data_IF_779726490319
#
_entry.id   IF_779726490319
#
_cell.length_a   1.000
_cell.length_b   1.000
_cell.length_c   1.000
_cell.angle_alpha   90.00
_cell.angle_beta   90.00
_cell.angle_gamma   90.00
#
_symmetry.space_group_name_H-M   'P 1'
#
loop_
_entity.id
_entity.type
_entity.pdbx_description
1 polymer ?
#
# COMPACT_ATOMS: atom_id res chain seq x y z
N UNK A 1 0.66 38.00 -3.20
CA UNK A 1 -0.16 38.65 -1.98
C UNK A 1 -1.01 39.24 -2.83
N UNK A 2 -2.32 38.94 -2.26
CA UNK A 2 -3.54 40.12 -2.90
C UNK A 2 -3.33 41.09 -1.81
N UNK A 3 -3.84 42.34 -2.02
CA UNK A 3 -3.71 43.64 -1.58
C UNK A 3 -5.00 44.35 -1.04
N UNK A 4 -6.02 43.23 -1.91
CA UNK A 4 -7.48 43.74 -1.57
C UNK A 4 -8.16 43.07 -1.22
N UNK A 5 -8.57 42.53 0.11
CA UNK A 5 -9.64 41.81 1.02
C UNK A 5 -10.79 41.21 0.40
N UNK A 6 -11.36 41.34 -0.70
CA UNK A 6 -12.08 41.48 -1.73
C UNK A 6 -11.70 40.34 -2.77
N UNK A 7 -10.61 39.54 -2.95
CA UNK A 7 -10.05 39.15 -4.20
C UNK A 7 -10.13 37.67 -3.92
N UNK A 8 -11.14 36.80 -4.52
CA UNK A 8 -10.71 35.65 -4.64
C UNK A 8 -10.22 34.81 -5.60
N UNK A 9 -9.14 34.48 -4.97
CA UNK A 9 -8.42 33.17 -6.45
C UNK A 9 -9.18 31.89 -6.38
N UNK A 10 -9.24 31.62 -7.14
CA UNK A 10 -10.13 30.48 -7.56
C UNK A 10 -9.31 29.39 -8.55
N UNK A 11 -9.04 28.26 -8.69
CA UNK A 11 -8.44 27.17 -9.61
C UNK A 11 -9.20 26.25 -9.75
N UNK A 12 -9.26 25.52 -10.96
CA UNK A 12 -10.12 24.33 -10.83
C UNK A 12 -9.23 23.72 -11.81
N UNK A 13 -8.39 22.42 -11.61
CA UNK A 13 -7.88 21.30 -12.58
C UNK A 13 -8.59 20.26 -12.99
N UNK A 14 -8.71 19.53 -14.05
CA UNK A 14 -9.24 18.62 -14.05
C UNK A 14 -8.26 17.35 -15.22
N UNK A 15 -7.84 16.86 -14.74
CA UNK A 15 -7.06 15.68 -15.08
C UNK A 15 -8.02 14.04 -15.51
N UNK A 16 -7.63 13.39 -16.66
CA UNK A 16 -8.08 12.32 -16.64
C UNK A 16 -6.83 11.54 -17.03
N UNK A 17 -7.08 10.65 -16.75
CA UNK A 17 -5.64 9.01 -16.76
C UNK A 17 -6.60 7.54 -17.40
N UNK A 18 -6.04 7.41 -18.45
CA UNK A 18 -6.52 5.80 -18.78
C UNK A 18 -5.44 4.73 -18.31
N UNK A 19 -6.23 4.14 -17.26
CA UNK A 19 -5.89 2.69 -16.66
C UNK A 19 -6.24 1.73 -17.56
N UNK A 20 -5.37 0.52 -17.20
CA UNK A 20 -5.93 -0.80 -17.70
C UNK A 20 -7.38 -0.80 -17.60
N UNK A 21 -7.80 -0.54 -16.17
CA UNK A 21 -9.01 -0.77 -15.67
C UNK A 21 -10.45 0.12 -15.53
N UNK A 22 -10.20 0.88 -16.62
CA UNK A 22 -10.93 2.32 -17.23
C UNK A 22 -10.42 3.82 -17.04
N UNK A 23 -11.07 4.48 -17.62
CA UNK A 23 -10.51 6.25 -17.39
C UNK A 23 -11.12 6.37 -15.72
N UNK A 24 -10.31 7.37 -15.37
CA UNK A 24 -10.13 7.64 -14.01
C UNK A 24 -9.85 9.67 -14.50
N UNK A 25 -11.53 9.71 -13.82
CA UNK A 25 -11.51 11.18 -13.75
C UNK A 25 -10.95 11.87 -12.45
N UNK A 26 -10.11 12.94 -12.34
CA UNK A 26 -9.61 13.58 -11.26
C UNK A 26 -10.10 15.08 -11.77
N UNK A 27 -10.81 15.83 -10.79
CA UNK A 27 -10.91 17.22 -10.67
C UNK A 27 -10.67 17.76 -8.96
N UNK A 28 -9.30 19.08 -9.01
CA UNK A 28 -9.05 19.38 -8.43
C UNK A 28 -9.75 20.95 -8.16
N UNK A 29 -10.55 21.25 -7.15
CA UNK A 29 -10.90 22.84 -7.16
C UNK A 29 -10.33 23.32 -6.01
N UNK A 30 -9.89 24.60 -6.19
CA UNK A 30 -9.42 25.50 -4.81
C UNK A 30 -9.82 26.72 -4.98
N UNK A 31 -10.10 27.45 -3.54
CA UNK A 31 -10.60 29.01 -3.38
C UNK A 31 -9.40 29.27 -1.95
N UNK A 32 -9.22 30.37 -2.51
CA UNK A 32 -8.41 31.01 -1.60
C UNK A 32 -8.67 32.13 -1.47
N UNK A 33 -9.09 32.61 0.56
CA UNK A 33 -9.98 34.05 0.55
C UNK A 33 -8.59 34.12 1.66
N UNK A 34 -8.41 35.42 1.84
CA UNK A 34 -7.21 35.67 3.27
C UNK A 34 -5.88 34.80 3.42
N UNK A 35 -6.06 34.35 4.93
CA UNK A 35 -5.22 33.06 5.26
C UNK A 35 -5.88 31.88 4.52
N UNK A 36 -7.11 31.42 4.69
CA UNK A 36 -7.43 30.32 3.96
C UNK A 36 -7.60 29.82 2.59
N UNK A 37 -7.50 28.62 2.56
CA UNK A 37 -7.76 27.29 1.17
C UNK A 37 -8.58 26.40 1.36
N UNK A 38 -9.76 26.73 0.66
CA UNK A 38 -10.70 25.85 0.24
C UNK A 38 -10.25 24.56 -0.60
N UNK A 39 -10.34 23.31 -0.34
CA UNK A 39 -9.94 22.45 -1.44
C UNK A 39 -11.32 21.57 -1.82
N UNK A 40 -11.21 21.04 -3.39
CA UNK A 40 -12.05 19.71 -2.83
C UNK A 40 -11.58 19.16 -4.20
N UNK A 41 -11.79 18.03 -4.17
CA UNK A 41 -10.53 16.61 -4.45
C UNK A 41 -11.87 15.67 -4.76
N UNK A 42 -12.23 15.40 -6.43
CA UNK A 42 -13.31 15.07 -6.74
C UNK A 42 -12.61 13.78 -7.32
N UNK A 43 -13.03 11.93 -7.40
CA UNK A 43 -12.09 11.34 -8.30
C UNK A 43 -13.24 10.46 -8.90
N UNK A 44 -13.21 9.72 -10.21
CA UNK A 44 -14.61 8.75 -10.11
C UNK A 44 -13.67 8.07 -11.24
N UNK A 45 -14.44 6.72 -11.41
CA UNK A 45 -14.26 6.09 -12.49
C UNK A 45 -15.69 5.35 -13.30
N UNK A 46 -15.65 4.56 -14.44
CA UNK A 46 -16.88 3.55 -15.13
C UNK A 46 -16.34 2.34 -15.34
N UNK A 47 -15.63 2.01 -14.49
CA UNK A 47 -14.67 0.74 -14.47
C UNK A 47 -15.86 -0.54 -14.11
N UNK A 48 -15.09 -1.84 -14.41
CA UNK A 48 -15.83 -2.81 -13.67
C UNK A 48 -15.79 -3.30 -11.75
N UNK A 49 -14.56 -2.41 -11.34
CA UNK A 49 -14.75 -2.10 -10.01
C UNK A 49 -15.18 -0.58 -9.83
N UNK A 50 -15.84 0.38 -8.68
CA UNK A 50 -15.90 1.65 -8.69
C UNK A 50 -15.18 2.00 -7.95
N UNK A 51 -14.37 2.97 -8.30
CA UNK A 51 -13.41 4.35 -7.51
C UNK A 51 -13.96 5.27 -7.41
N UNK A 52 -14.91 5.96 -6.31
CA UNK A 52 -15.09 7.46 -6.74
C UNK A 52 -15.41 7.64 -5.44
N UNK A 53 -14.92 9.38 -5.41
CA UNK A 53 -14.83 9.77 -3.84
C UNK A 53 -14.92 11.49 -3.76
N UNK A 54 -15.35 11.76 -3.20
CA UNK A 54 -14.74 13.52 -2.63
C UNK A 54 -14.11 13.80 -1.50
N UNK A 55 -12.95 14.34 -1.53
CA UNK A 55 -12.60 14.92 -0.62
C UNK A 55 -11.94 16.55 -0.44
N UNK A 56 -12.83 17.23 0.89
CA UNK A 56 -13.36 18.65 1.28
C UNK A 56 -12.06 18.70 2.42
N UNK A 57 -11.35 19.66 2.16
CA UNK A 57 -10.50 20.37 3.40
C UNK A 57 -10.50 21.48 3.22
N UNK A 58 -10.41 22.37 4.53
CA UNK A 58 -9.89 23.92 4.27
C UNK A 58 -8.23 23.59 5.33
N UNK A 59 -7.26 24.43 4.41
CA UNK A 59 -5.77 24.79 4.63
C UNK A 59 -5.72 25.85 5.61
N UNK A 60 -5.69 26.70 6.81
CA UNK A 60 -5.76 28.28 6.82
C UNK A 60 -3.89 27.83 7.37
N UNK A 61 -3.32 29.21 6.54
CA UNK A 61 -2.08 29.25 6.42
C UNK A 61 -1.81 30.24 7.89
N UNK A 62 -0.90 30.09 8.74
CA UNK A 62 -0.81 30.97 9.59
C UNK A 62 0.88 31.73 9.84
N UNK A 63 0.81 33.14 9.68
CA UNK A 63 2.25 33.46 9.73
C UNK A 63 2.58 33.68 11.19
N UNK A 64 3.71 33.35 12.15
CA UNK A 64 4.38 33.52 12.96
C UNK A 64 5.27 35.02 12.97
N UNK A 65 4.58 35.74 13.75
CA UNK A 65 5.66 36.73 13.53
C UNK A 65 7.57 36.86 14.37
N UNK A 66 8.23 36.81 13.77
CA UNK A 66 9.64 37.01 13.58
C UNK A 66 10.44 37.04 12.68
N UNK A 67 11.61 37.06 12.66
CA UNK A 67 12.49 37.61 11.91
C UNK A 67 12.74 37.01 10.30
N UNK A 68 12.17 35.71 10.68
CA UNK A 68 11.57 34.54 9.39
C UNK A 68 10.72 33.56 9.55
N UNK A 69 9.66 34.42 8.94
CA UNK A 69 7.97 34.16 9.18
C UNK A 69 8.05 32.46 8.60
N UNK A 70 7.40 31.98 9.41
CA UNK A 70 7.78 30.21 9.94
C UNK A 70 5.54 29.76 8.70
N UNK A 71 5.95 29.41 8.36
CA UNK A 71 4.56 29.07 7.99
C UNK A 71 4.00 27.47 8.48
N UNK A 72 2.97 27.92 9.31
CA UNK A 72 2.25 26.70 9.83
C UNK A 72 1.12 26.78 9.09
N UNK A 73 0.48 25.51 8.76
CA UNK A 73 -0.71 25.39 7.96
C UNK A 73 -1.80 23.82 8.72
N UNK A 74 -2.89 24.65 8.79
CA UNK A 74 -3.68 23.77 9.64
C UNK A 74 -5.09 23.40 8.48
N UNK A 75 -4.66 21.86 8.05
CA UNK A 75 -5.66 21.18 7.16
C UNK A 75 -6.68 20.58 7.67
N UNK A 76 -8.15 20.77 8.19
CA UNK A 76 -9.08 19.90 8.43
C UNK A 76 -9.90 19.44 7.08
N UNK A 77 -9.90 17.66 7.52
CA UNK A 77 -10.38 17.38 6.54
C UNK A 77 -11.81 16.97 6.83
N UNK A 78 -13.01 17.13 6.07
CA UNK A 78 -14.18 17.11 6.34
C UNK A 78 -14.80 15.75 5.79
N UNK A 79 -15.99 14.94 6.55
CA UNK A 79 -16.37 13.67 6.54
C UNK A 79 -16.50 13.58 5.08
N UNK A 80 -16.24 12.71 4.47
CA UNK A 80 -16.55 12.22 3.22
C UNK A 80 -16.92 10.85 2.95
N UNK A 81 -17.68 10.44 2.13
CA UNK A 81 -17.88 9.19 1.66
C UNK A 81 -16.82 8.89 0.41
N UNK A 82 -16.38 7.55 0.37
CA UNK A 82 -15.11 7.04 -0.60
C UNK A 82 -16.08 5.91 -1.13
N UNK A 83 -16.12 5.59 -2.42
CA UNK A 83 -16.01 4.08 -2.77
C UNK A 83 -14.95 3.26 -3.51
N UNK A 84 -14.38 2.51 -2.97
CA UNK A 84 -13.22 1.52 -2.90
C UNK A 84 -13.71 0.34 -3.72
N UNK A 85 -13.84 -0.13 -4.51
CA UNK A 85 -13.93 -1.15 -5.32
C UNK A 85 -15.41 -1.92 -5.22
N UNK A 86 -16.21 -1.19 -5.51
CA UNK A 86 -17.70 -1.09 -5.10
C UNK A 86 -18.38 -1.14 -3.34
N UNK A 87 -17.21 -0.90 -2.51
CA UNK A 87 -17.61 -0.73 -1.66
C UNK A 87 -17.33 0.43 -0.66
N UNK A 88 -18.40 1.07 0.05
CA UNK A 88 -18.43 2.19 0.47
C UNK A 88 -17.47 2.19 2.15
N UNK A 89 -16.53 3.07 2.02
CA UNK A 89 -16.11 4.32 3.19
C UNK A 89 -16.27 5.02 3.66
N UNK A 90 -16.15 5.54 4.82
CA UNK A 90 -16.27 6.97 5.20
C UNK A 90 -14.83 7.51 5.64
N UNK A 91 -14.32 8.64 5.23
CA UNK A 91 -13.65 9.14 6.02
C UNK A 91 -14.36 10.35 7.22
N UNK A 92 -13.49 9.99 8.22
CA UNK A 92 -14.15 10.66 9.70
C UNK A 92 -13.17 11.95 9.96
N UNK A 93 -13.75 13.39 10.41
CA UNK A 93 -13.13 14.29 10.22
C UNK A 93 -11.76 14.36 11.17
N UNK A 94 -10.95 15.04 10.58
CA UNK A 94 -9.53 14.69 11.00
C UNK A 94 -8.57 16.02 10.86
N UNK A 95 -7.47 16.07 11.15
CA UNK A 95 -6.55 17.62 11.07
C UNK A 95 -5.86 17.27 11.27
N UNK A 96 -4.59 17.80 10.36
CA UNK A 96 -3.34 17.56 9.85
C UNK A 96 -2.82 18.84 9.86
N UNK A 97 -1.66 18.94 10.55
CA UNK A 97 -0.62 20.38 11.12
C UNK A 97 0.42 20.11 10.76
N UNK A 98 0.85 21.27 9.36
CA UNK A 98 1.97 20.87 8.92
C UNK A 98 2.92 22.26 9.54
N UNK A 99 3.94 22.09 10.02
CA UNK A 99 4.56 23.31 10.35
C UNK A 99 6.46 22.67 10.20
N UNK A 100 7.17 23.89 9.39
CA UNK A 100 8.62 24.10 9.37
C UNK A 100 9.19 22.75 9.57
N UNK A 101 8.82 21.96 8.91
CA UNK A 101 9.54 20.08 8.89
C UNK A 101 8.77 19.46 10.02
N UNK A 102 7.69 19.52 10.51
CA UNK A 102 6.48 18.61 11.20
C UNK A 102 5.97 18.58 10.83
N UNK A 103 4.79 17.72 10.80
CA UNK A 103 3.37 16.83 10.33
C UNK A 103 2.83 16.58 11.55
N UNK A 104 1.93 16.99 12.06
CA UNK A 104 1.25 16.25 13.64
C UNK A 104 -0.29 16.15 12.63
N UNK A 105 -0.52 14.75 12.93
CA UNK A 105 -1.64 13.96 12.20
C UNK A 105 -2.76 13.77 13.91
N UNK A 106 -3.74 14.20 13.42
CA UNK A 106 -4.61 14.12 14.62
C UNK A 106 -5.76 13.37 14.36
N UNK A 107 -5.69 12.08 14.52
CA UNK A 107 -7.06 11.60 14.36
C UNK A 107 -7.35 11.17 12.71
N UNK A 108 -6.84 10.77 12.02
CA UNK A 108 -6.87 10.52 10.29
C UNK A 108 -8.04 9.34 10.53
N UNK A 109 -9.27 9.05 10.64
CA UNK A 109 -9.93 7.35 10.59
C UNK A 109 -10.56 7.68 9.27
N UNK A 110 -10.06 6.19 8.63
CA UNK A 110 -10.79 5.84 7.83
C UNK A 110 -11.49 4.19 7.69
N UNK A 111 -13.09 3.95 7.70
CA UNK A 111 -13.74 3.02 7.67
C UNK A 111 -14.69 2.79 7.24
N UNK A 112 -15.02 1.26 7.14
CA UNK A 112 -15.97 0.27 6.52
C UNK A 112 -16.52 -0.71 7.44
N UNK A 113 -17.94 -0.23 8.27
CA UNK A 113 -18.05 -0.98 9.45
C UNK A 113 -17.11 -1.17 10.47
N UNK A 114 -16.63 -2.20 10.59
CA UNK A 114 -15.78 -2.84 11.80
C UNK A 114 -13.87 -2.51 10.99
N UNK A 115 -13.63 -2.54 9.87
CA UNK A 115 -12.74 -2.09 9.41
C UNK A 115 -12.09 -0.73 8.92
N UNK A 116 -11.02 -0.66 9.65
CA UNK A 116 -9.81 0.54 9.70
C UNK A 116 -8.94 0.70 9.00
N UNK A 117 -8.36 2.00 8.83
CA UNK A 117 -6.88 2.69 9.03
C UNK A 117 -7.17 4.15 9.60
N UNK A 118 -6.22 4.02 10.80
CA UNK A 118 -6.56 5.05 11.91
C UNK A 118 -4.96 5.46 11.35
N UNK A 119 -4.42 6.58 11.46
CA UNK A 119 -3.35 7.69 11.36
C UNK A 119 -3.47 8.29 12.79
N UNK A 120 -2.05 8.65 13.73
CA UNK A 120 -2.16 9.48 14.50
C UNK A 120 -0.81 9.69 15.07
N UNK A 121 -0.67 10.58 15.20
CA UNK A 121 1.09 10.83 16.12
C UNK A 121 1.78 12.26 14.62
N UNK A 122 3.30 11.98 15.44
CA UNK A 122 3.54 13.45 14.42
C UNK A 122 5.18 12.89 14.19
N UNK A 123 5.57 13.40 12.91
CA UNK A 123 6.46 13.09 12.06
C UNK A 123 7.40 14.35 11.68
N UNK A 124 8.68 14.12 12.47
CA UNK A 124 9.60 15.14 12.19
C UNK A 124 10.82 14.69 11.88
N UNK A 125 11.88 15.26 12.28
CA UNK A 125 13.12 14.51 12.03
C UNK A 125 13.80 14.16 13.53
N UNK A 126 12.81 14.56 14.76
CA UNK A 126 13.20 13.75 16.07
C UNK A 126 12.66 12.36 16.16
N UNK A 127 14.07 11.61 16.63
CA UNK A 127 13.33 10.25 16.73
C UNK A 127 12.05 10.12 18.07
N UNK A 128 11.89 10.71 18.81
CA UNK A 128 10.80 11.02 20.04
C UNK A 128 9.54 11.38 19.12
N UNK A 129 9.49 11.61 17.97
CA UNK A 129 8.09 11.84 17.39
C UNK A 129 7.91 10.58 16.40
N UNK A 130 6.99 10.07 16.57
CA UNK A 130 6.05 8.81 15.98
C UNK A 130 4.90 8.90 15.43
N UNK A 131 4.62 8.73 13.88
CA UNK A 131 3.34 8.38 13.59
C UNK A 131 2.71 7.14 13.85
N UNK A 132 2.22 6.93 14.22
CA UNK A 132 1.11 5.08 13.88
C UNK A 132 0.01 5.11 13.58
N UNK A 133 0.51 4.10 12.27
CA UNK A 133 -1.08 3.39 11.79
C UNK A 133 -1.47 2.39 12.18
N UNK A 134 -2.46 1.94 12.83
CA UNK A 134 -3.41 1.25 12.77
C UNK A 134 -4.32 0.72 11.52
N UNK A 135 -4.55 -0.51 11.45
CA UNK A 135 -4.61 -1.42 10.14
C UNK A 135 -6.28 -2.36 10.83
N UNK A 136 -6.88 -3.07 10.24
CA UNK A 136 -7.87 -3.95 10.21
C UNK A 136 -8.48 -4.15 9.65
N UNK A 137 -8.62 -5.41 9.34
CA UNK A 137 -9.02 -6.14 8.33
C UNK A 137 -9.51 -5.50 6.79
N UNK A 138 -7.98 -5.10 6.30
CA UNK A 138 -7.83 -3.92 5.32
C UNK A 138 -7.39 -4.94 4.32
N UNK A 139 -7.89 -4.90 2.85
CA UNK A 139 -7.97 -5.89 1.60
C UNK A 139 -6.15 -5.11 0.85
N UNK A 140 -5.22 -6.15 1.18
CA UNK A 140 -4.10 -5.58 0.79
C UNK A 140 -3.95 -5.28 -0.57
N UNK A 141 -4.53 -5.98 -1.81
CA UNK A 141 -4.87 -5.45 -2.84
C UNK A 141 -5.23 -3.80 -3.41
N UNK A 142 -6.16 -3.48 -2.55
CA UNK A 142 -6.15 -2.15 -2.74
C UNK A 142 -4.89 -0.69 -2.45
N UNK A 143 -4.15 -1.75 -1.45
CA UNK A 143 -2.75 -1.05 -1.21
C UNK A 143 -1.62 -1.04 -2.00
N UNK A 144 -1.81 -1.95 -2.75
CA UNK A 144 -0.58 -2.45 -4.17
C UNK A 144 -1.29 -1.60 -5.18
N UNK A 145 -3.18 -1.51 -5.50
CA UNK A 145 -3.70 -0.65 -6.74
C UNK A 145 -3.23 1.03 -6.08
N UNK A 146 -2.81 1.59 -5.29
CA UNK A 146 -3.03 2.70 -4.97
C UNK A 146 -1.33 2.52 -5.31
N UNK A 147 -0.44 1.99 -4.56
CA UNK A 147 1.19 2.40 -4.94
C UNK A 147 1.64 1.54 -6.45
N UNK A 148 0.59 1.46 -7.15
CA UNK A 148 0.29 1.07 -8.61
C UNK A 148 1.66 0.07 -8.72
N UNK A 149 1.47 -1.33 -8.24
CA UNK A 149 2.86 -2.60 -8.02
C UNK A 149 1.72 -3.61 -8.37
N UNK A 150 0.40 -3.43 -8.62
CA UNK A 150 -0.49 -4.56 -8.82
C UNK A 150 -0.59 -4.94 -10.28
N UNK A 151 -0.08 -4.45 -11.30
CA UNK A 151 0.07 -4.83 -12.75
C UNK A 151 1.14 -5.51 -12.69
N UNK A 152 1.86 -5.95 -12.21
CA UNK A 152 3.35 -7.03 -12.21
C UNK A 152 3.46 -8.41 -11.24
N UNK A 153 2.28 -7.75 -9.67
CA UNK A 153 2.19 -8.83 -8.99
C UNK A 153 0.44 -8.83 -8.06
N UNK A 154 0.30 -9.65 -8.10
CA UNK A 154 -1.24 -8.93 -7.07
C UNK A 154 -0.89 -9.98 -6.40
N UNK A 155 -1.00 -9.36 -4.64
CA UNK A 155 -0.94 -9.81 -3.38
C UNK A 155 -2.34 -8.78 -2.80
N UNK A 156 -2.97 -10.25 -2.05
CA UNK A 156 -4.33 -10.49 -1.98
C UNK A 156 -4.49 -10.67 -0.26
N UNK A 157 -5.55 -10.53 0.28
CA UNK A 157 -5.31 -10.79 1.84
C UNK A 157 -6.01 -9.65 2.71
N UNK A 158 -6.55 -10.15 3.78
CA UNK A 158 -7.22 -8.84 4.64
C UNK A 158 -6.03 -8.68 6.20
N UNK A 159 -5.22 -7.55 6.05
CA UNK A 159 -4.33 -7.00 6.63
C UNK A 159 -4.84 -6.33 8.39
N UNK A 160 -4.52 -7.05 9.17
CA UNK A 160 -4.89 -6.10 10.54
C UNK A 160 -3.18 -6.37 11.54
N UNK A 161 -3.34 -4.84 11.61
CA UNK A 161 -1.55 -5.15 13.02
C UNK A 161 -1.63 -3.35 12.62
N UNK A 162 -0.04 -3.03 12.57
CA UNK A 162 0.54 -1.80 13.20
C UNK A 162 1.50 -1.45 12.49
N UNK A 163 1.69 -0.22 12.28
CA UNK A 163 2.69 0.42 11.77
C UNK A 163 3.52 1.83 12.35
N UNK A 164 4.79 1.80 12.82
CA UNK A 164 5.18 3.21 13.06
C UNK A 164 6.10 3.60 11.97
N UNK A 165 6.35 5.13 11.82
CA UNK A 165 7.44 5.66 11.69
C UNK A 165 8.04 6.77 12.26
N UNK A 166 9.31 6.93 12.28
CA UNK A 166 9.77 8.43 13.11
C UNK A 166 11.04 8.79 11.95
N UNK A 167 11.99 10.30 12.51
CA UNK A 167 13.03 10.71 11.74
C UNK A 167 12.37 10.81 10.11
N UNK A 168 11.33 10.85 9.46
CA UNK A 168 11.13 10.59 8.76
C UNK A 168 11.61 11.19 7.10
N UNK A 169 12.14 12.47 7.82
CA UNK A 169 12.75 13.72 6.69
C UNK A 169 13.99 13.18 6.59
N UNK A 170 15.05 12.70 7.16
CA UNK A 170 16.40 12.57 7.10
C UNK A 170 17.12 11.19 7.21
N UNK A 171 16.65 10.31 8.30
CA UNK A 171 17.04 8.66 8.36
C UNK A 171 15.55 7.95 8.77
N UNK A 172 15.09 7.45 7.93
CA UNK A 172 13.46 7.41 7.98
C UNK A 172 13.76 6.06 9.22
N UNK A 173 12.83 5.44 10.40
CA UNK A 173 13.15 4.43 11.11
C UNK A 173 11.47 4.05 10.82
N UNK A 174 11.35 2.89 10.32
CA UNK A 174 10.15 1.93 10.03
C UNK A 174 9.96 1.10 10.37
N UNK A 175 9.00 0.37 11.54
CA UNK A 175 8.74 -1.35 11.69
C UNK A 175 7.13 -1.11 11.27
N UNK A 176 6.93 -2.71 11.03
CA UNK A 176 5.44 -2.96 10.95
C UNK A 176 5.70 -4.44 11.52
N UNK A 177 4.16 -4.52 11.84
CA UNK A 177 3.90 -6.09 12.25
C UNK A 177 2.14 -6.29 11.99
N UNK A 178 2.13 -7.30 10.96
CA UNK A 178 0.82 -7.53 10.09
C UNK A 178 0.30 -8.69 10.67
N UNK A 179 -0.65 -9.13 10.74
CA UNK A 179 -1.31 -10.66 10.14
C UNK A 179 -1.95 -10.21 8.79
N UNK A 180 -2.01 -11.24 8.21
CA UNK A 180 -3.14 -11.09 6.92
C UNK A 180 -4.08 -12.59 6.76
N UNK A 181 -4.72 -11.90 6.94
CA UNK A 181 -5.75 -13.79 6.74
C UNK A 181 -5.96 -13.88 5.39
N UNK A 182 -5.74 -14.88 4.99
CA UNK A 182 -5.89 -15.71 3.73
C UNK A 182 -5.11 -15.27 2.23
N UNK A 183 -3.85 -15.10 2.93
CA UNK A 183 -2.95 -14.54 2.14
C UNK A 183 -3.02 -15.41 0.52
N UNK A 184 -2.87 -14.70 -0.55
CA UNK A 184 -2.64 -14.88 -1.52
C UNK A 184 -1.68 -14.00 -3.02
N UNK A 185 -1.04 -14.80 -3.39
CA UNK A 185 0.00 -14.53 -4.09
C UNK A 185 -0.43 -15.02 -5.63
N UNK A 186 -0.89 -13.87 -6.90
CA UNK A 186 -1.00 -14.31 -8.30
C UNK A 186 -2.07 -15.18 -8.09
N UNK A 187 -3.34 -15.22 -7.62
CA UNK A 187 -4.46 -16.37 -7.32
C UNK A 187 -4.29 -17.33 -6.80
N UNK A 188 -3.07 -17.86 -6.11
CA UNK A 188 -2.59 -18.89 -5.61
C UNK A 188 -2.81 -18.59 -3.70
N UNK A 189 -3.79 -19.19 -3.45
CA UNK A 189 -3.82 -19.09 -1.62
C UNK A 189 -2.63 -19.57 -0.58
N UNK A 190 -1.91 -19.45 -0.31
CA UNK A 190 -0.66 -18.94 0.67
C UNK A 190 -0.83 -19.60 2.12
N UNK A 191 -1.93 -19.47 2.79
CA UNK A 191 -2.52 -19.43 4.33
C UNK A 191 -2.46 -18.10 4.65
N UNK A 192 -2.43 -18.07 6.08
CA UNK A 192 -2.32 -16.50 6.83
C UNK A 192 -1.14 -16.45 6.74
N UNK A 193 -0.71 -14.78 7.15
CA UNK A 193 1.22 -14.55 7.20
C UNK A 193 1.13 -14.01 8.90
N UNK A 194 1.89 -13.91 8.83
CA UNK A 194 2.46 -13.38 10.03
C UNK A 194 3.60 -12.45 9.42
N UNK A 195 3.54 -11.40 9.58
CA UNK A 195 5.18 -10.32 8.95
C UNK A 195 5.53 -9.58 9.88
N UNK A 196 7.01 -9.47 10.32
CA UNK A 196 7.59 -7.84 10.38
C UNK A 196 8.36 -7.52 9.21
N UNK A 197 8.04 -6.33 8.97
CA UNK A 197 8.81 -5.55 8.32
C UNK A 197 9.86 -4.19 9.32
N UNK A 198 10.36 -3.93 8.14
CA UNK A 198 11.34 -2.89 9.05
C UNK A 198 12.27 -2.28 7.83
N UNK A 199 12.05 -0.95 8.26
CA UNK A 199 13.17 0.07 6.79
C UNK A 199 14.52 -0.09 7.13
N UNK A 200 15.40 -0.39 6.14
CA UNK A 200 16.85 -0.46 6.00
C UNK A 200 17.39 0.91 5.41
N UNK A 201 17.91 1.51 6.49
CA UNK A 201 18.54 2.98 5.40
C UNK A 201 19.56 2.76 4.30
N UNK A 202 20.29 2.07 4.67
CA UNK A 202 21.80 1.44 3.87
C UNK A 202 21.34 0.69 2.67
N UNK A 203 20.54 -0.40 2.53
CA UNK A 203 19.47 -1.05 1.36
C UNK A 203 18.48 -0.24 1.04
N UNK A 204 18.04 0.94 1.53
CA UNK A 204 16.91 1.38 1.11
C UNK A 204 15.75 0.35 0.41
N UNK A 205 15.93 -0.53 1.30
CA UNK A 205 14.28 -1.51 1.08
C UNK A 205 14.17 -1.46 2.59
N UNK A 206 12.85 -2.21 2.51
CA UNK A 206 12.40 -3.15 3.71
C UNK A 206 12.69 -4.63 3.80
N UNK A 207 13.32 -4.84 5.17
CA UNK A 207 13.72 -5.95 5.65
C UNK A 207 12.23 -6.93 6.11
N UNK A 208 12.31 -8.13 5.87
CA UNK A 208 11.21 -9.18 5.99
C UNK A 208 11.34 -10.25 6.79
N UNK A 209 10.90 -10.52 7.45
CA UNK A 209 10.45 -11.55 8.10
C UNK A 209 9.27 -11.98 8.52
N UNK A 210 8.77 -13.39 8.00
CA UNK A 210 7.36 -13.45 7.67
C UNK A 210 7.53 -14.86 8.13
N UNK A 211 5.87 -15.50 8.37
CA UNK A 211 5.53 -16.80 8.69
C UNK A 211 4.58 -17.35 7.55
N UNK A 212 4.24 -18.18 6.78
CA UNK A 212 3.12 -18.16 6.34
C UNK A 212 2.21 -19.82 6.87
N UNK A 213 1.31 -20.03 7.11
CA UNK A 213 0.58 -21.00 7.92
C UNK A 213 -0.74 -21.01 7.10
N UNK A 214 -0.36 -22.35 6.79
CA UNK A 214 -2.05 -23.13 5.92
C UNK A 214 -1.72 -24.47 6.52
N UNK A 215 -1.81 -25.74 6.14
CA UNK A 215 -2.31 -27.18 6.86
C UNK A 215 -0.99 -27.68 7.34
N UNK A 216 0.37 -27.38 6.79
CA UNK A 216 1.02 -28.24 7.05
C UNK A 216 1.30 -27.77 8.79
N UNK A 217 1.29 -28.47 9.68
CA UNK A 217 2.09 -28.20 11.08
C UNK A 217 3.14 -27.21 11.19
N UNK A 218 4.16 -27.41 10.31
CA UNK A 218 4.88 -26.05 10.43
C UNK A 218 4.82 -24.99 9.57
N UNK A 219 5.42 -24.03 9.54
CA UNK A 219 4.99 -22.74 9.38
C UNK A 219 6.01 -22.70 8.18
N UNK A 220 5.73 -22.17 6.65
CA UNK A 220 6.95 -21.70 5.86
C UNK A 220 7.52 -20.54 6.25
N UNK A 221 9.02 -20.33 6.17
CA UNK A 221 9.20 -19.17 6.51
C UNK A 221 9.79 -18.35 5.53
N UNK A 222 9.81 -16.36 5.52
CA UNK A 222 10.42 -16.01 4.59
C UNK A 222 11.16 -14.83 4.89
N UNK A 223 12.06 -14.84 4.57
CA UNK A 223 13.10 -13.82 4.84
C UNK A 223 13.99 -13.31 3.55
N UNK A 224 14.38 -12.03 3.68
CA UNK A 224 15.11 -10.56 2.93
C UNK A 224 14.55 -9.45 2.60
N UNK A 225 14.36 -8.85 1.44
CA UNK A 225 13.99 -7.27 1.32
C UNK A 225 13.24 -7.36 0.08
N UNK A 226 12.55 -6.31 0.37
CA UNK A 226 11.43 -5.46 -0.69
C UNK A 226 11.59 -4.35 -0.89
N UNK A 227 12.50 -4.46 -2.27
CA UNK A 227 12.97 -2.63 -2.21
C UNK A 227 11.36 -1.79 -3.52
N UNK A 228 10.59 -1.03 -2.93
CA UNK A 228 9.63 -0.52 -3.08
C UNK A 228 9.66 0.67 -3.69
N UNK A 229 10.80 1.29 -4.04
CA UNK A 229 11.39 2.32 -4.74
C UNK A 229 12.19 2.29 -6.09
N UNK A 230 11.38 2.93 -7.04
CA UNK A 230 11.68 3.04 -8.52
C UNK A 230 13.46 3.58 -8.59
N UNK A 231 14.08 3.29 -9.54
CA UNK A 231 14.05 2.00 -10.25
C UNK A 231 14.22 0.92 -10.07
N UNK A 232 14.38 0.38 -8.99
CA UNK A 232 15.11 -0.89 -8.68
C UNK A 232 14.23 -1.43 -7.78
N UNK A 233 12.46 -1.03 -7.94
CA UNK A 233 11.85 -1.87 -7.66
C UNK A 233 11.35 -3.19 -7.73
N UNK A 234 11.29 -3.94 -6.85
CA UNK A 234 11.83 -5.41 -6.62
C UNK A 234 11.79 -6.55 -5.37
N UNK A 235 12.51 -7.64 -5.46
CA UNK A 235 12.37 -8.37 -3.71
C UNK A 235 13.74 -9.16 -4.05
N UNK A 236 14.05 -9.36 -2.67
CA UNK A 236 15.33 -10.68 -2.48
C UNK A 236 14.72 -11.24 -1.67
N UNK A 237 13.76 -12.75 -1.55
CA UNK A 237 13.36 -13.16 -0.50
C UNK A 237 13.77 -14.83 -0.88
N UNK A 238 14.44 -15.27 0.70
CA UNK A 238 14.40 -16.37 0.98
C UNK A 238 13.76 -17.20 1.18
N UNK A 239 12.68 -18.24 1.24
CA UNK A 239 11.98 -18.90 1.33
C UNK A 239 11.82 -19.94 1.92
N UNK A 240 11.76 -20.96 3.07
CA UNK A 240 11.62 -22.28 3.43
C UNK A 240 10.35 -22.72 3.61
N UNK A 241 10.18 -23.30 2.46
CA UNK A 241 8.85 -23.74 2.50
C UNK A 241 8.18 -25.02 2.94
N UNK A 242 7.20 -25.12 3.56
CA UNK A 242 6.21 -26.31 4.20
C UNK A 242 4.78 -26.51 3.36
N UNK A 243 4.74 -27.28 2.52
CA UNK A 243 3.92 -27.94 1.78
C UNK A 243 3.18 -26.80 1.35
N UNK A 244 3.97 -25.59 0.72
CA UNK A 244 3.04 -24.38 0.33
C UNK A 244 2.47 -24.59 -1.09
N UNK A 245 1.65 -24.26 -1.35
CA UNK A 245 0.51 -24.25 -2.38
C UNK A 245 1.15 -23.56 -3.63
N UNK A 246 1.33 -24.47 -5.03
CA UNK A 246 2.08 -24.03 -5.38
C UNK A 246 1.82 -23.22 -6.83
N UNK A 247 0.17 -23.25 -6.84
CA UNK A 247 -0.64 -22.33 -7.84
C UNK A 247 -0.22 -21.24 -8.22
N UNK A 248 0.22 -20.51 -7.26
CA UNK A 248 1.19 -18.94 -7.52
C UNK A 248 1.85 -18.97 -9.00
N UNK A 249 2.66 -19.94 -8.85
CA UNK A 249 3.53 -20.16 -9.92
C UNK A 249 3.18 -20.45 -11.40
N UNK A 250 1.80 -20.39 -11.42
CA UNK A 250 1.07 -20.48 -12.81
C UNK A 250 1.32 -19.38 -13.25
N UNK A 251 1.35 -17.91 -12.87
CA UNK A 251 1.65 -16.29 -13.27
C UNK A 251 3.09 -16.52 -13.99
N UNK A 252 3.74 -17.27 -12.95
CA UNK A 252 5.03 -17.23 -13.96
C UNK A 252 5.49 -17.89 -15.19
N UNK A 253 4.63 -19.14 -15.17
CA UNK A 253 4.71 -20.25 -15.94
C UNK A 253 3.73 -20.05 -17.44
N UNK A 254 3.16 -19.42 -17.81
CA UNK A 254 2.01 -19.23 -18.69
C UNK A 254 2.48 -19.87 -19.88
N UNK A 255 3.38 -19.58 -20.17
CA UNK A 255 4.18 -19.93 -21.39
C UNK A 255 4.27 -21.53 -21.65
N UNK A 256 4.59 -22.07 -20.38
CA UNK A 256 5.50 -22.86 -20.59
C UNK A 256 3.84 -24.51 -20.00
N UNK A 257 3.61 -23.71 -18.66
CA UNK A 257 2.65 -24.74 -18.11
C UNK A 257 1.54 -24.18 -17.59
N UNK A 258 0.09 -24.96 -17.22
CA UNK A 258 -1.16 -24.56 -17.00
C UNK A 258 -1.62 -25.69 -15.60
N UNK A 259 -2.51 -25.27 -14.96
CA UNK A 259 -3.46 -26.36 -14.15
C UNK A 259 -2.62 -26.73 -13.17
N UNK A 260 -1.38 -25.88 -13.08
CA UNK A 260 -0.75 -25.99 -11.78
C UNK A 260 -1.59 -26.60 -10.38
N UNK A 261 -1.02 -27.74 -9.47
CA UNK A 261 -1.77 -28.15 -8.06
C UNK A 261 -0.65 -28.68 -7.57
N UNK A 262 -1.05 -28.70 -6.21
CA UNK A 262 -0.01 -29.41 -5.46
C UNK A 262 0.46 -28.73 -4.57
N UNK A 263 1.90 -29.29 -4.08
CA UNK A 263 1.94 -28.41 -2.80
C UNK A 263 3.69 -28.88 -2.79
N UNK A 264 4.55 -27.84 -2.51
CA UNK A 264 5.58 -28.14 -2.28
C UNK A 264 6.54 -27.97 -1.10
N UNK A 265 7.67 -28.88 -0.77
CA UNK A 265 8.58 -28.49 0.80
C UNK A 265 9.97 -28.15 -0.17
N UNK A 266 10.81 -27.03 0.18
CA UNK A 266 12.14 -26.69 -0.03
C UNK A 266 12.37 -26.02 0.27
N UNK A 267 14.27 -25.48 -0.10
CA UNK A 267 14.28 -23.86 -0.11
C UNK A 267 14.26 -23.18 -1.63
N UNK A 268 13.73 -22.58 -1.33
CA UNK A 268 14.00 -21.54 -2.66
C UNK A 268 14.23 -20.10 -2.44
N UNK A 269 15.12 -19.36 -3.29
CA UNK A 269 15.64 -18.33 -3.76
C UNK A 269 14.43 -17.10 -4.80
N UNK A 270 13.64 -16.33 -4.06
CA UNK A 270 12.72 -15.30 -5.07
C UNK A 270 13.09 -14.50 -5.09
N UNK A 271 13.66 -13.93 -5.73
CA UNK A 271 14.58 -12.55 -6.53
C UNK A 271 13.97 -11.53 -7.83
N UNK A 272 15.20 -10.31 -8.00
CA UNK A 272 14.49 -9.79 -8.87
C UNK A 272 13.77 -8.32 -8.96
N UNK A 273 13.41 -7.67 -10.41
CA UNK A 273 12.75 -6.43 -10.20
C UNK A 273 10.94 -7.96 -10.68
N UNK A 274 10.42 -6.78 -10.13
CA UNK A 274 8.77 -6.69 -10.27
C UNK A 274 8.60 -7.02 -11.44
N UNK A 275 8.93 -6.51 -12.48
CA UNK A 275 8.92 -7.14 -13.83
C UNK A 275 9.10 -8.35 -14.46
N UNK A 276 10.26 -8.81 -13.59
CA UNK A 276 10.75 -9.85 -14.19
C UNK A 276 11.58 -11.00 -12.84
N UNK A 277 10.48 -11.48 -12.21
CA UNK A 277 10.75 -12.21 -11.09
C UNK A 277 11.73 -13.50 -11.58
N UNK A 278 12.77 -13.55 -10.69
CA UNK A 278 13.66 -15.12 -10.60
C UNK A 278 12.94 -16.20 -9.47
N UNK A 279 13.08 -17.46 -10.22
CA UNK A 279 12.88 -18.11 -8.78
C UNK A 279 14.11 -19.83 -8.85
N UNK A 280 14.37 -19.52 -7.96
CA UNK A 280 15.92 -20.36 -7.51
C UNK A 280 15.76 -21.43 -6.20
N UNK A 281 16.26 -22.72 -6.87
CA UNK A 281 16.05 -23.64 -5.66
C UNK A 281 15.41 -25.12 -5.65
N UNK A 282 15.41 -25.46 -4.49
CA UNK A 282 15.02 -27.11 -4.83
C UNK A 282 13.82 -27.20 -3.96
N UNK A 283 12.51 -27.67 -4.55
CA UNK A 283 11.30 -28.38 -3.91
C UNK A 283 10.93 -30.11 -4.19
N UNK A 284 10.60 -30.24 -3.37
CA UNK A 284 10.17 -31.95 -3.23
C UNK A 284 8.38 -31.15 -3.23
N UNK A 285 8.10 -32.02 -4.14
CA UNK A 285 6.57 -32.05 -4.73
C UNK A 285 5.43 -32.94 -4.75
N UNK A 286 4.37 -32.86 -4.69
CA UNK A 286 3.29 -33.48 -5.06
C UNK A 286 2.47 -32.76 -5.99
N UNK A 287 2.98 -32.25 -6.97
CA UNK A 287 2.12 -31.59 -8.28
C UNK A 287 1.82 -32.14 -9.32
N UNK A 288 0.50 -31.60 -9.84
CA UNK A 288 0.63 -32.10 -11.36
C UNK A 288 0.64 -30.37 -12.22
N UNK A 289 0.89 -30.76 -13.31
CA UNK A 289 0.83 -29.28 -14.15
C UNK A 289 0.49 -30.32 -15.41
N UNK A 290 0.09 -29.14 -16.01
CA UNK A 290 0.11 -29.23 -17.98
C UNK A 290 0.69 -28.41 -18.62
N UNK A 291 1.25 -29.22 -19.42
CA UNK A 291 2.41 -28.23 -20.50
C UNK A 291 1.82 -27.93 -21.79
N UNK A 292 1.98 -26.54 -22.07
CA UNK A 292 1.21 -26.47 -23.41
C UNK A 292 1.96 -26.95 -24.31
N UNK A 293 3.21 -26.73 -25.06
CA UNK A 293 3.40 -27.45 -25.89
C UNK A 293 3.54 -29.05 -26.01
N UNK A 294 3.25 -30.00 -25.04
CA UNK A 294 2.74 -31.23 -25.30
C UNK A 294 1.66 -31.29 -25.36
N UNK A 295 0.62 -30.46 -24.48
CA UNK A 295 -0.74 -30.79 -24.86
C UNK A 295 -0.87 -31.97 -23.81
N UNK A 296 -0.07 -32.33 -22.86
CA UNK A 296 -0.18 -33.54 -21.87
C UNK A 296 0.10 -32.83 -20.40
N UNK A 297 -0.63 -33.83 -19.74
CA UNK A 297 -0.91 -33.59 -18.12
C UNK A 297 0.34 -34.44 -17.23
N UNK A 298 1.06 -33.95 -16.50
CA UNK A 298 2.69 -34.84 -15.63
C UNK A 298 2.01 -34.82 -14.56
N UNK A 299 2.03 -35.40 -13.70
CA UNK A 299 2.16 -35.36 -12.19
C UNK A 299 3.48 -36.02 -11.61
N UNK A 300 3.95 -35.57 -10.98
CA UNK A 300 5.23 -35.23 -10.36
C UNK A 300 5.31 -35.80 -8.95
#
# INVERSE_FOLDING_TARGET
LCENPSDHISAKVRLTSLKKNGAVNLSLEAQAKEDKVSTTLNWGNNAIATYSGKLAAVAQFLRTAGEKPLLKAMVDVNPTDVILNDTLWKIHPSQVVVDSGRVDVNNFYFSHHDRYVRINGRLSDNPADTVKVDLKDINMGYVFDIANISDDVNFEGDATGTAYASSVFKKPVMNTRLFVKNFSLNQGRLGDLNVYGAWDNEKRGIYLDASIQDISPSPSRVIGMIYPLKPESGLDLNIDAHELNLKFLEFYMKSIAQDIKGRGTGKVHFYGKFKGLNLDGAVMTDASMKFDILNTHFAV
#
